data_IF_278325549326
#
_entry.id   IF_278325549326
#
_cell.length_a   1.000
_cell.length_b   1.000
_cell.length_c   1.000
_cell.angle_alpha   90.00
_cell.angle_beta   90.00
_cell.angle_gamma   90.00
#
_symmetry.space_group_name_H-M   'P 1'
#
loop_
_entity.id
_entity.type
_entity.pdbx_description
1 polymer ?
#
# COMPACT_ATOMS: atom_id res chain seq x y z
N UNK A 1 -22.78 -17.14 0.45
CA UNK A 1 -23.05 -15.46 1.02
C UNK A 1 -22.47 -15.55 2.35
N UNK A 2 -21.76 -14.89 2.76
CA UNK A 2 -21.51 -14.36 3.99
C UNK A 2 -22.43 -13.18 4.99
N UNK A 3 -23.18 -13.99 5.81
CA UNK A 3 -24.46 -13.25 6.88
C UNK A 3 -23.91 -11.89 7.38
N UNK A 4 -22.35 -12.14 8.04
CA UNK A 4 -22.32 -11.18 8.92
C UNK A 4 -20.92 -10.01 7.95
N UNK A 5 -21.01 -10.24 6.85
CA UNK A 5 -20.32 -9.64 5.36
C UNK A 5 -21.15 -8.62 4.55
N UNK A 6 -21.85 -8.16 5.07
CA UNK A 6 -23.06 -8.36 3.97
C UNK A 6 -22.24 -6.67 2.95
N UNK A 7 -22.45 -7.04 1.79
CA UNK A 7 -22.06 -5.69 0.70
C UNK A 7 -23.17 -4.90 -0.03
N UNK A 8 -24.13 -6.21 0.13
CA UNK A 8 -25.16 -5.42 -1.25
C UNK A 8 -26.30 -6.54 -1.21
N UNK A 9 -27.58 -6.16 -1.20
CA UNK A 9 -28.57 -7.31 -0.93
C UNK A 9 -28.59 -8.38 -1.20
N UNK A 10 -27.52 -8.85 -2.27
CA UNK A 10 -27.37 -10.67 -2.62
C UNK A 10 -26.07 -10.79 -2.56
N UNK A 11 -24.94 -9.40 -2.26
CA UNK A 11 -23.82 -9.94 -2.03
C UNK A 11 -22.89 -9.90 -0.80
N UNK A 12 -21.73 -10.69 -0.87
CA UNK A 12 -21.10 -10.29 0.26
C UNK A 12 -19.89 -9.94 -0.11
N UNK A 13 -19.22 -9.32 0.88
CA UNK A 13 -17.84 -8.97 0.39
C UNK A 13 -16.68 -8.51 2.00
N UNK A 14 -15.29 -9.19 1.87
CA UNK A 14 -14.86 -9.04 3.17
C UNK A 14 -13.92 -8.10 2.56
N UNK A 15 -13.28 -7.28 2.97
CA UNK A 15 -12.10 -6.26 2.91
C UNK A 15 -10.76 -6.43 3.61
N UNK A 16 -9.95 -6.39 3.09
CA UNK A 16 -8.79 -6.60 3.81
C UNK A 16 -7.87 -5.44 3.56
N UNK A 17 -7.74 -4.24 4.48
CA UNK A 17 -6.81 -2.80 4.61
C UNK A 17 -5.31 -3.73 5.13
N UNK A 18 -4.47 -3.07 4.39
CA UNK A 18 -3.25 -3.36 4.91
C UNK A 18 -2.43 -2.09 4.57
N UNK A 19 -2.15 -1.92 5.60
CA UNK A 19 -0.77 -0.94 5.48
C UNK A 19 1.21 -1.94 5.12
N UNK A 20 1.52 -1.73 4.02
CA UNK A 20 2.57 -2.25 3.75
C UNK A 20 3.86 -1.41 3.69
N UNK A 21 5.01 -1.81 4.74
CA UNK A 21 6.37 -1.63 4.10
C UNK A 21 6.86 -1.44 3.08
N UNK A 22 7.49 -0.41 2.40
CA UNK A 22 7.84 -0.50 1.21
C UNK A 22 8.97 -0.87 0.97
N UNK A 23 9.99 -1.28 1.80
CA UNK A 23 11.14 -1.68 2.00
C UNK A 23 11.00 -3.32 1.95
N UNK A 24 10.56 -3.99 2.17
CA UNK A 24 10.42 -5.27 2.14
C UNK A 24 9.36 -5.89 1.95
N UNK A 25 7.89 -5.15 1.26
CA UNK A 25 6.77 -5.45 1.29
C UNK A 25 6.18 -6.36 2.00
N UNK A 26 6.01 -6.28 3.42
CA UNK A 26 5.72 -7.06 4.58
C UNK A 26 4.35 -5.96 5.09
N UNK A 27 3.64 -6.86 5.39
CA UNK A 27 2.63 -5.91 5.52
C UNK A 27 2.63 -5.68 7.21
N UNK A 28 2.55 -4.70 7.62
CA UNK A 28 2.74 -4.03 8.94
C UNK A 28 1.59 -3.57 9.81
N UNK A 29 0.50 -3.64 9.11
CA UNK A 29 -0.91 -3.33 9.81
C UNK A 29 -2.08 -4.03 8.66
N UNK A 30 -2.70 -4.66 9.18
CA UNK A 30 -3.96 -5.40 8.76
C UNK A 30 -5.52 -5.31 9.42
N UNK A 31 -6.26 -5.07 8.31
CA UNK A 31 -7.70 -4.67 9.19
C UNK A 31 -8.77 -5.99 8.02
N UNK A 32 -9.12 -6.58 8.64
CA UNK A 32 -10.35 -7.52 7.85
C UNK A 32 -11.88 -6.71 8.51
N UNK A 33 -13.00 -5.99 7.42
CA UNK A 33 -13.76 -5.34 7.26
C UNK A 33 -15.14 -6.40 6.22
N UNK A 34 -16.35 -5.85 7.07
CA UNK A 34 -17.18 -6.32 5.81
C UNK A 34 -16.42 -5.11 4.44
N UNK A 35 -18.10 -5.78 3.43
CA UNK A 35 -17.87 -4.75 2.05
C UNK A 35 -18.21 -3.63 2.79
N UNK A 36 -18.68 -2.80 3.53
CA UNK A 36 -19.67 -1.56 3.58
C UNK A 36 -18.92 -0.51 4.23
N UNK A 37 -18.12 -0.84 5.19
CA UNK A 37 -16.96 -0.73 5.68
C UNK A 37 -16.11 0.81 4.58
N UNK A 38 -16.42 1.84 4.70
CA UNK A 38 -15.56 3.03 4.00
C UNK A 38 -14.10 2.74 4.19
N UNK A 39 -13.35 2.79 3.12
CA UNK A 39 -11.45 2.79 3.44
C UNK A 39 -10.75 3.67 4.25
N UNK A 40 -11.66 4.95 4.04
CA UNK A 40 -10.85 6.19 4.27
C UNK A 40 -10.96 6.13 5.80
N UNK A 41 -11.84 5.18 6.43
CA UNK A 41 -12.01 5.30 7.82
C UNK A 41 -10.82 3.98 8.71
N UNK A 42 -9.88 3.66 7.43
CA UNK A 42 -9.41 2.74 8.46
C UNK A 42 -8.32 3.53 8.69
N UNK A 43 -7.64 4.87 8.29
CA UNK A 43 -6.71 5.77 8.97
C UNK A 43 -7.20 6.06 10.44
N UNK A 44 -8.36 5.90 10.73
CA UNK A 44 -8.61 6.12 12.38
C UNK A 44 -8.42 4.80 13.27
N UNK A 45 -7.81 4.05 12.62
CA UNK A 45 -6.97 2.89 13.12
C UNK A 45 -5.66 2.88 13.26
N UNK A 46 -4.88 3.37 12.39
CA UNK A 46 -3.56 3.77 12.24
C UNK A 46 -2.78 4.57 13.37
N UNK A 47 -1.75 4.26 13.77
CA UNK A 47 -0.90 4.67 14.59
C UNK A 47 0.34 5.20 13.87
N UNK A 48 0.51 6.85 13.59
CA UNK A 48 1.18 7.61 12.59
C UNK A 48 2.66 7.38 13.11
N UNK A 49 3.54 7.52 12.66
CA UNK A 49 4.65 7.32 12.72
C UNK A 49 5.67 8.68 12.76
N UNK A 50 6.22 9.51 13.34
CA UNK A 50 6.79 10.85 12.91
C UNK A 50 8.05 10.14 11.70
N UNK A 51 8.31 11.44 11.25
CA UNK A 51 9.06 10.98 9.78
C UNK A 51 8.92 9.93 9.01
N UNK A 52 7.21 9.13 9.02
CA UNK A 52 7.38 8.10 8.23
C UNK A 52 6.54 8.52 7.07
N UNK A 53 6.71 8.14 5.77
CA UNK A 53 5.50 8.24 4.39
C UNK A 53 4.87 6.92 4.70
N UNK A 54 3.39 8.31 4.16
CA UNK A 54 2.16 7.14 3.98
C UNK A 54 1.94 7.67 2.44
N UNK A 55 1.99 6.59 0.94
CA UNK A 55 1.62 6.43 0.50
C UNK A 55 0.10 5.70 -0.03
N UNK A 56 -0.72 6.73 0.28
CA UNK A 56 -1.92 6.32 -0.64
C UNK A 56 -2.94 6.86 -1.74
N UNK A 57 -4.09 6.09 -1.88
CA UNK A 57 -5.02 6.31 -3.16
C UNK A 57 -5.81 7.12 -2.81
N UNK A 58 -6.47 7.99 -3.80
CA UNK A 58 -7.24 8.93 -3.82
C UNK A 58 -8.83 8.63 -3.22
N UNK A 59 -9.05 7.43 -2.71
CA UNK A 59 -9.74 6.86 -1.95
C UNK A 59 -10.23 7.18 -0.26
N UNK A 60 -8.47 7.62 0.19
CA UNK A 60 -8.34 8.01 0.70
C UNK A 60 -8.36 9.46 1.22
N UNK A 61 -8.01 10.60 0.61
CA UNK A 61 -8.26 11.34 0.07
C UNK A 61 -9.20 11.83 1.51
N UNK A 62 -8.75 12.64 2.60
CA UNK A 62 -9.52 13.01 3.95
C UNK A 62 -9.21 14.21 4.52
N UNK A 63 -9.44 15.58 4.34
CA UNK A 63 -8.08 16.47 4.96
C UNK A 63 -8.13 16.12 6.27
N UNK A 64 -9.34 15.89 7.42
CA UNK A 64 -9.22 15.71 8.79
C UNK A 64 -7.83 14.62 8.95
N UNK A 65 -8.48 13.42 8.31
CA UNK A 65 -6.98 12.39 8.63
C UNK A 65 -5.80 12.95 8.47
N UNK A 66 -5.76 13.30 6.93
CA UNK A 66 -4.19 14.28 6.52
C UNK A 66 -4.19 15.07 7.58
N UNK A 67 -4.81 15.60 8.49
CA UNK A 67 -4.03 16.63 9.52
C UNK A 67 -3.63 15.79 10.63
N UNK A 68 -4.51 14.83 11.18
CA UNK A 68 -3.74 13.88 11.88
C UNK A 68 -2.61 13.37 11.45
N UNK A 69 -2.21 12.98 10.56
CA UNK A 69 -0.72 12.52 9.85
C UNK A 69 0.02 13.54 10.12
N UNK A 70 -0.60 14.53 9.44
CA UNK A 70 0.72 16.09 9.59
C UNK A 70 1.03 16.12 10.93
N UNK A 71 0.22 16.54 11.97
CA UNK A 71 0.15 16.91 13.31
C UNK A 71 1.22 15.96 14.02
N UNK A 72 0.83 14.62 13.82
CA UNK A 72 1.66 13.46 14.28
C UNK A 72 3.60 13.45 13.62
N UNK A 73 3.61 14.34 13.04
CA UNK A 73 4.97 14.98 12.41
C UNK A 73 5.19 13.81 11.17
N UNK A 74 4.21 12.81 10.51
CA UNK A 74 4.35 12.17 9.78
C UNK A 74 4.18 12.84 8.36
N UNK A 75 4.44 12.19 6.98
CA UNK A 75 4.66 12.71 5.94
C UNK A 75 3.39 11.71 5.43
N UNK A 76 2.69 12.45 3.75
CA UNK A 76 1.98 11.63 3.05
C UNK A 76 1.67 12.11 1.78
N UNK A 77 1.79 11.15 1.06
CA UNK A 77 1.22 10.90 -0.91
C UNK A 77 0.33 10.51 -1.01
N UNK A 78 -0.44 11.19 -1.66
CA UNK A 78 -2.06 10.65 -2.46
C UNK A 78 -2.33 11.70 -3.86
N UNK A 79 -3.34 11.58 -4.38
CA UNK A 79 -3.59 11.85 -5.85
C UNK A 79 -4.85 12.92 -4.80
N UNK A 80 -4.39 14.22 -5.87
CA UNK A 80 -6.26 14.97 -5.85
C UNK A 80 -7.04 14.82 -6.29
N UNK A 81 -8.05 15.43 -5.92
CA UNK A 81 -9.40 15.15 -7.00
C UNK A 81 -9.19 16.29 -7.91
N UNK A 82 -10.25 15.89 -9.44
CA UNK A 82 -9.95 16.64 -10.51
C UNK A 82 -10.74 18.63 -9.76
N UNK A 83 -11.80 17.93 -9.16
CA UNK A 83 -12.86 19.13 -8.07
C UNK A 83 -11.72 20.03 -6.95
N UNK A 84 -10.82 19.84 -6.43
CA UNK A 84 -9.99 20.12 -5.04
C UNK A 84 -10.68 21.53 -5.91
N UNK A 85 -10.83 22.62 -4.59
CA UNK A 85 -10.51 24.15 -4.12
C UNK A 85 -9.44 24.13 -3.82
N UNK A 86 -8.60 25.14 -3.66
CA UNK A 86 -7.22 24.94 -3.96
C UNK A 86 -6.48 26.36 -4.63
N UNK A 87 -6.00 27.48 -3.20
CA UNK A 87 -5.82 28.81 -4.34
C UNK A 87 -3.95 28.66 -4.26
N UNK A 88 -3.40 29.07 -5.21
CA UNK A 88 -1.55 28.72 -5.59
C UNK A 88 -1.04 30.09 -4.37
N UNK A 89 -0.30 29.59 -3.96
CA UNK A 89 0.26 30.48 -2.89
C UNK A 89 1.82 31.16 -3.98
N UNK A 90 2.13 29.81 -4.07
CA UNK A 90 4.18 30.06 -4.70
C UNK A 90 4.03 28.64 -5.74
N UNK A 91 4.69 29.22 -6.50
CA UNK A 91 5.16 27.96 -7.52
C UNK A 91 6.83 27.83 -7.89
N UNK A 92 6.84 26.64 -7.72
CA UNK A 92 8.28 26.09 -7.96
C UNK A 92 8.83 26.46 -9.59
N UNK A 93 9.65 26.37 -10.17
CA UNK A 93 10.37 26.01 -11.58
C UNK A 93 10.47 24.76 -11.03
N UNK A 94 10.15 24.27 -12.68
CA UNK A 94 10.04 22.71 -13.12
C UNK A 94 10.70 22.41 -14.13
N UNK A 95 11.68 21.18 -14.22
CA UNK A 95 12.04 20.88 -15.69
C UNK A 95 11.04 19.83 -16.10
N UNK A 96 10.40 20.20 -17.04
CA UNK A 96 9.35 19.80 -17.89
C UNK A 96 9.69 19.24 -18.93
N UNK A 97 10.87 18.59 -19.19
CA UNK A 97 11.88 17.19 -19.86
C UNK A 97 11.22 16.24 -19.30
N UNK A 98 11.30 16.48 -17.64
CA UNK A 98 11.17 15.34 -16.77
C UNK A 98 9.44 14.84 -16.61
N UNK A 99 8.71 15.05 -17.64
CA UNK A 99 7.50 14.99 -17.35
C UNK A 99 6.50 16.06 -15.98
N UNK A 100 7.04 16.79 -15.25
CA UNK A 100 6.65 17.40 -14.01
C UNK A 100 6.26 18.96 -14.93
N UNK A 101 5.03 19.10 -14.90
CA UNK A 101 3.56 20.17 -15.38
C UNK A 101 4.29 21.50 -14.47
N UNK A 102 4.05 21.46 -12.84
CA UNK A 102 4.27 22.16 -11.85
C UNK A 102 4.44 21.63 -10.36
N UNK A 103 5.12 22.74 -9.99
CA UNK A 103 5.12 22.17 -8.20
C UNK A 103 4.75 23.45 -7.73
N UNK A 104 3.92 23.65 -6.65
CA UNK A 104 2.89 24.41 -6.26
C UNK A 104 2.88 24.38 -5.17
N UNK A 105 3.04 25.04 -3.75
CA UNK A 105 2.67 25.84 -2.22
C UNK A 105 0.70 26.09 -2.84
N UNK A 106 -0.09 25.70 -2.14
CA UNK A 106 -1.18 25.45 -2.22
C UNK A 106 -1.83 25.44 -1.26
N UNK A 107 -3.17 26.86 -0.55
CA UNK A 107 -4.07 26.38 0.32
C UNK A 107 -5.61 26.00 -0.12
N UNK A 108 -6.03 24.95 0.85
CA UNK A 108 -7.47 24.58 0.71
C UNK A 108 -8.14 26.10 0.62
N UNK A 109 -9.58 26.25 -0.12
CA UNK A 109 -10.08 27.04 -0.27
C UNK A 109 -11.82 26.30 0.31
N UNK A 110 -12.43 25.07 0.15
CA UNK A 110 -13.27 24.90 0.26
C UNK A 110 -13.77 24.66 1.64
N UNK A 111 -14.67 24.78 1.88
CA UNK A 111 -15.48 25.73 3.12
C UNK A 111 -14.98 24.52 3.98
N UNK A 112 -15.61 23.18 3.95
CA UNK A 112 -14.97 21.77 4.78
C UNK A 112 -13.43 21.59 5.09
N UNK A 113 -13.22 21.81 3.72
CA UNK A 113 -11.41 20.95 3.44
C UNK A 113 -10.53 22.03 4.02
N UNK A 114 -10.43 24.00 4.23
CA UNK A 114 -9.56 24.73 4.76
C UNK A 114 -9.54 24.59 6.82
N UNK A 115 -11.41 24.21 6.99
CA UNK A 115 -10.83 23.99 8.00
C UNK A 115 -10.62 22.64 8.91
N UNK A 116 -10.80 21.98 7.86
CA UNK A 116 -9.83 20.07 8.31
C UNK A 116 -8.37 20.47 8.05
N UNK A 117 -8.07 21.34 7.11
CA UNK A 117 -6.68 21.46 6.80
C UNK A 117 -6.24 22.38 6.82
N UNK A 118 -5.89 23.16 7.78
CA UNK A 118 -5.22 24.90 7.25
C UNK A 118 -4.00 25.33 7.06
N UNK A 119 -3.13 24.03 7.01
CA UNK A 119 -1.64 24.30 6.89
C UNK A 119 -1.38 24.79 5.11
N UNK A 120 -0.17 24.76 5.07
CA UNK A 120 0.07 24.45 2.93
C UNK A 120 0.41 23.30 2.76
N UNK A 121 -0.25 23.03 1.41
CA UNK A 121 -0.13 21.85 0.86
C UNK A 121 0.56 22.28 -0.09
N UNK A 122 1.79 20.70 -0.73
CA UNK A 122 2.31 20.69 -1.68
C UNK A 122 1.33 20.34 -3.20
N UNK A 123 1.32 20.78 -4.49
CA UNK A 123 0.60 19.97 -5.33
C UNK A 123 1.63 19.76 -6.48
N UNK A 124 1.78 18.35 -7.03
CA UNK A 124 2.59 18.03 -7.86
C UNK A 124 2.27 18.38 -9.09
N UNK A 125 1.79 18.64 -10.20
CA UNK A 125 1.27 17.84 -11.53
C UNK A 125 2.00 17.14 -12.86
N UNK A 126 2.43 16.05 -12.89
CA UNK A 126 2.93 14.92 -13.72
C UNK A 126 2.37 14.93 -14.73
N UNK A 127 3.27 14.34 -15.74
CA UNK A 127 2.30 13.55 -16.84
C UNK A 127 3.47 12.64 -16.82
N UNK A 128 2.86 11.04 -16.46
CA UNK A 128 3.84 9.98 -16.80
C UNK A 128 3.97 10.01 -17.90
N UNK A 129 5.29 9.38 -18.33
CA UNK A 129 5.87 9.03 -19.83
C UNK A 129 5.48 8.15 -20.13
N UNK A 130 5.65 7.08 -19.08
CA UNK A 130 5.21 5.73 -19.50
C UNK A 130 3.52 4.90 -19.89
N UNK A 131 2.88 6.11 -19.35
CA UNK A 131 1.26 5.72 -19.54
C UNK A 131 0.42 6.99 -20.06
N UNK A 132 1.39 8.08 -20.49
CA UNK A 132 0.67 9.39 -20.97
C UNK A 132 -0.31 10.01 -19.86
N UNK A 133 -0.77 9.52 -18.54
CA UNK A 133 -1.33 9.74 -17.57
C UNK A 133 -1.45 11.47 -17.15
N UNK A 134 -2.07 12.08 -16.88
CA UNK A 134 -1.80 13.50 -16.31
C UNK A 134 -2.71 13.14 -15.04
N UNK A 135 -1.25 13.73 -13.58
CA UNK A 135 -1.30 12.91 -12.31
C UNK A 135 -1.15 14.51 -11.61
N UNK A 136 -2.20 14.22 -10.64
CA UNK A 136 -2.07 15.41 -9.73
C UNK A 136 -1.91 14.81 -7.97
N UNK A 137 -0.90 15.03 -7.74
CA UNK A 137 -0.13 14.76 -6.06
C UNK A 137 -0.52 15.45 -5.20
N UNK A 138 -0.81 15.38 -3.72
CA UNK A 138 -0.80 16.50 -3.00
C UNK A 138 0.28 15.55 -1.76
N UNK A 139 0.93 16.46 -0.99
CA UNK A 139 1.44 16.18 -0.21
C UNK A 139 2.55 17.42 1.10
N UNK A 140 2.14 17.05 2.47
CA UNK A 140 2.58 17.67 2.87
C UNK A 140 4.19 18.40 3.17
N UNK A 141 5.23 17.42 2.45
CA UNK A 141 6.27 17.44 2.72
C UNK A 141 7.02 18.48 0.91
N UNK A 142 8.10 18.78 1.65
CA UNK A 142 7.87 20.15 0.98
C UNK A 142 9.45 20.11 0.87
N UNK A 143 10.46 19.14 1.14
CA UNK A 143 11.65 18.88 0.94
C UNK A 143 12.12 18.27 0.12
N UNK A 144 11.39 17.07 -0.16
CA UNK A 144 11.87 16.04 -0.99
C UNK A 144 12.23 16.76 -2.35
N UNK A 145 12.72 16.37 -3.25
CA UNK A 145 12.23 17.03 -4.88
C UNK A 145 11.14 16.23 -5.41
N UNK A 146 10.79 17.14 -6.46
CA UNK A 146 8.89 16.67 -6.96
C UNK A 146 9.34 15.24 -7.41
N UNK A 147 9.99 15.04 -8.33
CA UNK A 147 10.55 13.68 -8.86
C UNK A 147 9.93 12.94 -8.17
N UNK A 148 11.01 12.61 -6.46
CA UNK A 148 11.05 11.59 -5.63
C UNK A 148 9.54 11.06 -5.32
N UNK A 149 8.84 12.67 -5.00
CA UNK A 149 7.13 12.13 -4.54
C UNK A 149 6.73 11.63 -5.78
N UNK A 150 6.88 11.92 -6.84
CA UNK A 150 6.00 11.04 -7.94
C UNK A 150 6.29 9.30 -7.90
N UNK A 151 7.78 9.15 -7.64
CA UNK A 151 8.24 7.70 -7.53
C UNK A 151 7.75 6.94 -6.50
N UNK A 152 8.03 7.43 -4.94
CA UNK A 152 6.92 7.62 -3.81
C UNK A 152 5.74 6.99 -4.30
N UNK A 153 4.91 8.20 -4.73
CA UNK A 153 3.75 6.96 -5.33
C UNK A 153 3.74 6.10 -6.01
N UNK A 154 4.17 5.95 -6.60
CA UNK A 154 4.39 4.77 -7.90
C UNK A 154 4.92 3.49 -7.16
N UNK A 155 5.48 3.74 -6.00
CA UNK A 155 5.63 2.46 -5.15
C UNK A 155 4.18 2.08 -4.40
N UNK A 156 3.08 2.96 -4.25
CA UNK A 156 1.91 2.35 -3.94
C UNK A 156 1.27 0.83 -4.57
N UNK A 157 1.69 0.75 -5.91
CA UNK A 157 1.29 -0.37 -6.62
C UNK A 157 1.81 -1.59 -6.03
N UNK A 158 2.79 -1.56 -5.05
CA UNK A 158 3.07 -2.87 -4.44
C UNK A 158 2.16 -3.52 -3.43
N UNK A 159 1.21 -2.79 -3.08
CA UNK A 159 0.09 -3.36 -2.00
C UNK A 159 -1.09 -4.16 -3.47
N UNK A 160 -0.84 -3.78 -4.17
CA UNK A 160 -1.82 -4.27 -5.37
C UNK A 160 -0.75 -5.72 -5.53
N UNK A 161 -0.01 -6.03 -6.14
CA UNK A 161 1.38 -6.80 -6.18
C UNK A 161 1.01 -8.13 -5.05
N UNK A 162 1.21 -7.32 -3.63
CA UNK A 162 0.44 -7.86 -2.66
C UNK A 162 -0.46 -9.01 -2.81
N UNK A 163 -1.71 -7.87 -2.92
CA UNK A 163 -2.68 -8.78 -2.93
C UNK A 163 -3.24 -10.08 -3.78
N UNK A 164 -2.39 -9.45 -5.00
CA UNK A 164 -2.53 -10.83 -6.28
C UNK A 164 -1.75 -11.68 -5.97
N UNK A 165 -0.55 -11.66 -5.47
CA UNK A 165 0.36 -12.56 -4.92
C UNK A 165 -0.42 -13.67 -3.92
N UNK A 166 -1.12 -13.13 -2.83
CA UNK A 166 -2.17 -13.94 -1.75
C UNK A 166 -3.05 -14.59 -2.29
N UNK A 167 -3.86 -13.78 -3.36
CA UNK A 167 -5.05 -14.55 -4.15
C UNK A 167 -4.58 -15.74 -4.77
N UNK A 168 -3.51 -15.52 -5.59
CA UNK A 168 -2.93 -16.57 -6.41
C UNK A 168 -2.16 -17.65 -5.68
N UNK A 169 -1.65 -17.42 -4.55
CA UNK A 169 -0.67 -18.56 -3.88
C UNK A 169 -1.06 -19.06 -2.61
N UNK A 170 -2.38 -18.63 -2.00
CA UNK A 170 -2.47 -18.87 -0.70
C UNK A 170 -3.88 -19.30 -0.65
N UNK A 171 -4.52 -19.37 -1.77
CA UNK A 171 -6.33 -19.88 -2.12
C UNK A 171 -6.88 -18.67 -1.55
N UNK A 172 -6.86 -17.75 -1.04
CA UNK A 172 -8.16 -16.94 -0.36
C UNK A 172 -8.66 -16.45 -1.50
N UNK A 173 -9.23 -16.85 -2.15
CA UNK A 173 -10.23 -16.76 -3.52
C UNK A 173 -11.97 -17.56 -3.43
N UNK A 174 -11.29 -18.51 -2.07
CA UNK A 174 -12.56 -19.21 -1.84
C UNK A 174 -12.20 -19.77 -0.52
N UNK A 175 -13.17 -19.80 0.04
CA UNK A 175 -13.22 -19.99 1.67
C UNK A 175 -13.72 -21.08 1.93
N UNK A 176 -13.18 -21.89 2.85
CA UNK A 176 -13.48 -23.60 3.20
C UNK A 176 -14.66 -23.26 4.28
N UNK A 177 -15.17 -22.23 4.89
CA UNK A 177 -15.67 -22.05 6.07
C UNK A 177 -16.62 -20.65 5.87
N UNK A 178 -17.73 -20.74 6.02
CA UNK A 178 -19.03 -19.53 5.82
C UNK A 178 -19.37 -18.47 7.37
N UNK A 179 -18.53 -18.96 8.60
CA UNK A 179 -18.57 -18.48 9.81
C UNK A 179 -17.78 -17.11 9.14
N UNK A 180 -16.83 -16.18 10.36
CA UNK A 180 -16.70 -15.06 10.06
C UNK A 180 -15.67 -15.66 10.57
N UNK A 181 -14.86 -16.29 11.72
CA UNK A 181 -13.62 -16.62 12.11
C UNK A 181 -13.22 -17.78 11.06
N UNK A 182 -13.27 -18.71 10.50
CA UNK A 182 -13.21 -19.90 9.46
C UNK A 182 -12.84 -18.75 8.34
N UNK A 183 -13.41 -17.49 7.91
CA UNK A 183 -13.07 -16.69 6.91
C UNK A 183 -11.66 -15.87 7.29
N UNK A 184 -12.11 -15.36 8.80
CA UNK A 184 -10.64 -14.68 8.96
C UNK A 184 -9.36 -15.54 9.25
N UNK A 185 -9.73 -16.61 10.01
CA UNK A 185 -8.37 -17.77 10.02
C UNK A 185 -7.99 -18.21 8.93
N UNK A 186 -8.91 -18.18 7.52
CA UNK A 186 -8.16 -18.52 5.67
C UNK A 186 -7.12 -17.25 5.98
N UNK A 187 -7.48 -16.26 6.28
CA UNK A 187 -6.96 -14.80 5.82
C UNK A 187 -5.99 -14.67 6.94
N UNK A 188 -5.88 -15.00 7.84
CA UNK A 188 -5.02 -14.57 8.93
C UNK A 188 -3.43 -15.41 8.83
N UNK A 189 -4.09 -16.96 8.06
CA UNK A 189 -2.99 -17.98 7.83
C UNK A 189 -2.44 -17.49 6.70
N UNK A 190 -2.60 -16.95 5.63
CA UNK A 190 -2.38 -16.88 4.32
C UNK A 190 -1.38 -15.58 4.29
N UNK A 191 -1.85 -14.50 5.28
CA UNK A 191 -1.00 -13.39 5.76
C UNK A 191 0.06 -13.76 6.48
N UNK A 192 0.16 -14.45 7.46
CA UNK A 192 1.23 -15.27 8.13
C UNK A 192 1.97 -15.75 7.47
N UNK A 193 1.73 -16.58 6.91
CA UNK A 193 2.23 -17.85 5.77
C UNK A 193 3.23 -16.57 4.54
N UNK A 194 2.77 -15.48 3.70
CA UNK A 194 3.59 -14.36 3.40
C UNK A 194 4.21 -13.78 4.36
N UNK A 195 4.01 -13.61 5.20
CA UNK A 195 4.89 -12.45 6.13
C UNK A 195 6.29 -13.49 6.40
N UNK A 196 6.15 -14.80 7.38
CA UNK A 196 7.40 -15.96 7.54
C UNK A 196 8.18 -15.97 6.35
N UNK A 197 7.56 -16.87 5.15
CA UNK A 197 8.20 -16.63 3.82
C UNK A 197 8.83 -15.18 3.41
N UNK A 198 8.57 -14.10 3.56
CA UNK A 198 9.54 -13.16 3.42
C UNK A 198 10.19 -12.45 3.98
N UNK A 199 10.49 -12.71 5.62
CA UNK A 199 11.13 -12.79 6.75
C UNK A 199 11.93 -13.70 6.48
N UNK A 200 12.20 -14.66 6.20
CA UNK A 200 13.13 -15.80 6.17
C UNK A 200 13.95 -15.41 4.52
N UNK A 201 12.63 -14.79 3.41
CA UNK A 201 14.21 -14.70 2.43
C UNK A 201 14.95 -13.27 2.82
N UNK A 202 14.30 -12.27 3.07
CA UNK A 202 14.87 -11.06 3.61
C UNK A 202 16.01 -11.63 4.58
N UNK A 203 15.82 -12.43 5.80
CA UNK A 203 16.87 -12.47 6.30
C UNK A 203 18.34 -13.46 6.16
N UNK A 204 17.92 -14.31 5.55
CA UNK A 204 18.91 -15.20 4.78
C UNK A 204 19.38 -14.80 3.29
N UNK A 205 19.14 -13.24 2.61
CA UNK A 205 19.01 -12.75 1.49
C UNK A 205 19.17 -14.20 0.04
N UNK A 206 17.85 -14.69 0.32
CA UNK A 206 17.60 -15.79 -0.47
C UNK A 206 16.84 -14.61 -2.19
N UNK A 207 18.28 -15.39 -2.87
CA UNK A 207 17.39 -14.86 -4.45
C UNK A 207 15.69 -15.36 -5.15
N UNK A 208 15.61 -16.61 -4.65
CA UNK A 208 14.48 -17.48 -5.04
C UNK A 208 13.16 -16.63 -4.89
N UNK A 209 12.64 -16.46 -5.81
CA UNK A 209 10.91 -15.67 -5.70
C UNK A 209 10.52 -16.21 -4.64
N UNK A 210 9.10 -15.61 -3.59
CA UNK A 210 8.57 -16.21 -2.63
C UNK A 210 7.78 -17.27 -3.19
N UNK A 211 7.29 -17.49 -4.58
CA UNK A 211 6.60 -18.33 -5.08
C UNK A 211 7.50 -20.14 -4.68
N UNK A 212 8.69 -19.90 -5.31
CA UNK A 212 9.67 -20.77 -5.57
C UNK A 212 9.66 -21.16 -4.20
N UNK A 213 9.81 -20.36 -3.25
CA UNK A 213 10.08 -21.02 -1.50
C UNK A 213 9.04 -21.34 -0.86
N UNK A 214 7.83 -21.03 -1.64
CA UNK A 214 6.51 -22.01 -1.05
C UNK A 214 6.39 -23.28 -1.57
N UNK A 215 7.16 -23.39 -2.92
CA UNK A 215 7.04 -24.67 -3.66
C UNK A 215 7.77 -25.59 -2.90
N UNK A 216 9.29 -25.41 -2.24
CA UNK A 216 9.97 -26.03 -1.59
C UNK A 216 9.72 -26.33 -0.17
N UNK A 217 9.07 -25.19 0.41
CA UNK A 217 8.67 -26.05 1.93
C UNK A 217 7.68 -26.44 1.88
N UNK A 218 6.33 -26.29 0.96
CA UNK A 218 5.28 -27.92 0.58
C UNK A 218 5.91 -28.56 0.52
N UNK A 219 7.34 -28.91 -0.21
CA UNK A 219 7.29 -30.33 -0.61
C UNK A 219 8.46 -30.87 0.68
N UNK A 220 8.81 -30.23 1.50
CA UNK A 220 10.20 -30.43 2.40
C UNK A 220 9.52 -30.22 3.84
N UNK A 221 8.33 -30.02 3.94
CA UNK A 221 7.22 -29.10 5.45
C UNK A 221 8.09 -30.34 6.57
N UNK A 222 7.80 -31.69 6.30
CA UNK A 222 8.36 -32.76 7.39
C UNK A 222 9.85 -33.13 7.33
N UNK A 223 10.89 -32.08 6.62
CA UNK A 223 11.95 -32.87 6.83
C UNK A 223 12.88 -31.71 7.38
N UNK A 224 13.91 -32.48 8.38
CA UNK A 224 14.66 -31.37 9.34
C UNK A 224 15.80 -30.91 8.34
N UNK A 225 15.89 -30.74 7.75
CA UNK A 225 16.91 -29.42 6.83
C UNK A 225 16.87 -28.47 7.13
N UNK A 226 18.21 -27.38 8.20
CA UNK A 226 18.51 -26.63 7.82
C UNK A 226 18.07 -25.39 6.73
N UNK A 227 17.48 -24.46 6.61
CA UNK A 227 16.81 -23.73 5.78
C UNK A 227 18.01 -23.35 4.90
N UNK A 228 19.09 -22.86 5.28
CA UNK A 228 20.06 -22.04 4.46
C UNK A 228 20.55 -23.26 3.53
N UNK A 229 20.47 -24.22 4.25
CA UNK A 229 21.32 -25.68 3.61
C UNK A 229 19.83 -25.99 2.35
N UNK A 230 19.12 -26.03 2.56
CA UNK A 230 17.53 -26.06 1.77
C UNK A 230 17.46 -25.21 0.43
N UNK A 231 17.83 -24.19 0.88
CA UNK A 231 17.51 -22.56 -0.25
C UNK A 231 19.05 -22.58 -1.09
N UNK A 232 20.09 -22.58 -0.23
CA UNK A 232 21.76 -22.89 -1.26
C UNK A 232 22.37 -23.67 -2.36
N UNK A 233 20.82 -25.16 -2.59
CA UNK A 233 20.92 -25.95 -3.27
C UNK A 233 19.86 -25.52 -4.46
N UNK A 234 19.36 -24.29 -4.32
CA UNK A 234 18.70 -23.63 -5.62
C UNK A 234 19.79 -22.88 -6.72
N UNK A 235 20.55 -22.25 -5.73
CA UNK A 235 21.58 -21.61 -6.77
C UNK A 235 22.60 -22.73 -7.26
N UNK A 236 22.96 -23.59 -6.88
CA UNK A 236 23.76 -24.91 -7.76
C UNK A 236 23.51 -25.20 -8.98
N UNK A 237 21.90 -25.65 -9.27
CA UNK A 237 20.98 -25.89 -10.13
C UNK A 237 20.62 -24.84 -11.05
N UNK A 238 20.87 -23.47 -10.95
CA UNK A 238 20.98 -22.34 -12.16
C UNK A 238 22.17 -22.41 -12.83
N UNK A 239 23.56 -23.01 -12.53
CA UNK A 239 24.07 -22.67 -13.27
C UNK A 239 24.77 -23.82 -14.18
N UNK A 240 24.04 -24.59 -14.05
CA UNK A 240 23.95 -25.94 -15.11
C UNK A 240 23.14 -26.34 -16.17
N UNK A 241 22.46 -25.08 -16.48
CA UNK A 241 21.07 -25.66 -17.50
C UNK A 241 21.60 -24.33 -18.95
#
# INVERSE_FOLDING_TARGET
VFPWAPFRTTKAAVKLHTLLDLRGNIPTFIHISDGKMHEVNILDRLLPEAGAFYVMDRGYLDFERLCRLHTAGSFFVTRGKSNLKAQRRYSRPVDRSTGLLCDQTVVLTGFYSSQDFDTPLRRIRFNDPKTGKRLVFLTNNFVLPALTITELYRCRWQVELFFKWIKQHLRIKQFYGTTENAVKTQIWTAVSTYVLVAIVKKRLKIQASLYEMLQILSLTMFEQTPLNTLFSQIRAGQNDA
#
